data_IF_714152105337
#
_entry.id   IF_714152105337
#
_cell.length_a   1.000
_cell.length_b   1.000
_cell.length_c   1.000
_cell.angle_alpha   90.00
_cell.angle_beta   90.00
_cell.angle_gamma   90.00
#
_symmetry.space_group_name_H-M   'P 1'
#
loop_
_entity.id
_entity.type
_entity.pdbx_description
1 polymer ?
#
# COMPACT_ATOMS: atom_id res chain seq x y z
N UNK A 1 -13.79 104.23 -10.44
CA UNK A 1 -13.18 102.41 -10.93
C UNK A 1 -12.48 103.23 -12.10
N UNK A 2 -10.95 103.60 -12.70
CA UNK A 2 -10.36 103.69 -13.18
C UNK A 2 -10.76 102.69 -14.41
N UNK A 3 -11.11 103.40 -15.61
CA UNK A 3 -12.09 102.72 -16.80
C UNK A 3 -11.16 101.76 -17.74
N UNK A 4 -9.63 102.02 -17.55
CA UNK A 4 -8.42 101.32 -17.80
C UNK A 4 -8.74 99.63 -17.21
N UNK A 5 -9.02 99.71 -16.22
CA UNK A 5 -8.75 98.69 -15.07
C UNK A 5 -10.51 97.71 -15.48
N UNK A 6 -11.20 98.57 -15.57
CA UNK A 6 -12.57 97.72 -16.36
C UNK A 6 -12.81 97.01 -17.68
N UNK A 7 -11.75 98.06 -18.08
CA UNK A 7 -11.23 97.46 -19.91
C UNK A 7 -10.87 96.28 -19.52
N UNK A 8 -9.85 96.12 -18.81
CA UNK A 8 -8.28 95.04 -18.94
C UNK A 8 -9.01 93.92 -18.36
N UNK A 9 -10.10 94.24 -17.21
CA UNK A 9 -10.90 92.75 -16.75
C UNK A 9 -11.44 92.42 -17.58
N UNK A 10 -12.83 93.27 -18.17
CA UNK A 10 -13.48 92.49 -19.01
C UNK A 10 -12.89 91.60 -20.48
N UNK A 11 -11.49 92.09 -20.93
CA UNK A 11 -11.07 91.57 -21.98
C UNK A 11 -10.39 90.18 -21.34
N UNK A 12 -10.09 89.80 -19.95
CA UNK A 12 -9.52 88.55 -20.07
C UNK A 12 -10.71 87.54 -19.79
N UNK A 13 -11.64 87.87 -19.28
CA UNK A 13 -12.85 87.43 -18.86
C UNK A 13 -13.63 87.10 -20.09
N UNK A 14 -13.71 87.99 -21.10
CA UNK A 14 -13.97 87.87 -22.67
C UNK A 14 -12.72 86.77 -23.08
N UNK A 15 -12.00 85.95 -23.09
CA UNK A 15 -10.90 85.61 -23.80
C UNK A 15 -11.14 84.29 -23.10
N UNK A 16 -11.13 84.37 -21.38
CA UNK A 16 -11.37 82.82 -20.61
C UNK A 16 -12.40 81.71 -20.87
N UNK A 17 -13.52 83.14 -21.32
CA UNK A 17 -14.90 82.52 -22.01
C UNK A 17 -15.01 81.78 -23.56
N UNK A 18 -13.90 82.36 -23.99
CA UNK A 18 -13.83 82.13 -25.55
C UNK A 18 -12.41 80.70 -25.47
N UNK A 19 -11.52 80.48 -24.88
CA UNK A 19 -10.82 79.45 -25.18
C UNK A 19 -11.18 78.34 -24.26
N UNK A 20 -12.32 77.53 -24.46
CA UNK A 20 -13.55 76.76 -23.99
C UNK A 20 -12.07 75.19 -23.92
N UNK A 21 -11.85 74.94 -22.82
CA UNK A 21 -10.73 73.81 -22.51
C UNK A 21 -11.65 73.27 -21.14
N UNK A 22 -10.80 72.63 -20.62
CA UNK A 22 -10.37 71.71 -19.58
C UNK A 22 -10.95 72.44 -18.33
N UNK A 23 -11.38 73.59 -17.68
CA UNK A 23 -12.15 74.27 -17.29
C UNK A 23 -14.03 74.81 -17.30
N UNK A 24 -13.81 73.93 -19.03
CA UNK A 24 -15.35 74.84 -19.49
C UNK A 24 -15.66 76.07 -19.08
N UNK A 25 -14.96 77.08 -19.27
CA UNK A 25 -15.23 78.45 -19.88
C UNK A 25 -16.12 79.32 -19.39
N UNK A 26 -17.24 79.77 -20.06
CA UNK A 26 -18.13 80.13 -19.49
C UNK A 26 -19.03 79.67 -18.27
N UNK A 27 -19.37 78.37 -18.13
CA UNK A 27 -19.74 78.01 -17.38
C UNK A 27 -18.85 77.80 -15.76
N UNK A 28 -17.87 78.19 -16.17
CA UNK A 28 -17.27 78.49 -14.87
C UNK A 28 -17.15 79.74 -13.77
N UNK A 29 -17.33 80.79 -15.24
CA UNK A 29 -17.72 82.27 -14.82
C UNK A 29 -19.23 82.26 -14.16
N UNK A 30 -19.79 81.50 -14.86
CA UNK A 30 -21.15 81.67 -14.05
C UNK A 30 -21.69 80.72 -12.92
N UNK A 31 -21.21 79.51 -12.71
CA UNK A 31 -21.08 78.86 -11.52
C UNK A 31 -20.20 79.58 -10.30
N UNK A 32 -19.24 80.40 -10.43
CA UNK A 32 -18.11 80.42 -9.42
C UNK A 32 -17.90 81.71 -9.24
N UNK A 33 -17.75 82.64 -10.20
CA UNK A 33 -17.19 84.45 -10.32
C UNK A 33 -19.02 84.94 -10.08
N UNK A 34 -19.97 84.66 -10.27
CA UNK A 34 -21.18 85.46 -10.71
C UNK A 34 -21.80 85.64 -9.32
N UNK A 35 -22.06 84.18 -8.52
CA UNK A 35 -22.48 83.80 -7.15
C UNK A 35 -21.51 84.86 -6.10
N UNK A 36 -20.11 84.49 -6.36
CA UNK A 36 -19.44 85.59 -5.79
C UNK A 36 -19.68 86.68 -5.47
N UNK A 37 -19.89 87.45 -6.70
CA UNK A 37 -20.02 88.75 -6.62
C UNK A 37 -21.39 89.13 -6.43
N UNK A 38 -22.64 88.43 -6.64
CA UNK A 38 -23.77 88.34 -5.80
C UNK A 38 -23.41 88.25 -4.26
N UNK A 39 -22.32 87.37 -3.79
CA UNK A 39 -22.27 87.67 -2.72
C UNK A 39 -21.73 88.98 -1.59
N UNK A 40 -20.79 89.34 -2.35
CA UNK A 40 -19.96 90.36 -2.02
C UNK A 40 -20.75 91.75 -2.12
N UNK A 41 -21.94 92.20 -2.87
CA UNK A 41 -22.25 93.35 -3.00
C UNK A 41 -23.98 92.95 -2.02
N UNK A 42 -24.48 91.99 -1.38
CA UNK A 42 -25.05 91.43 -0.39
C UNK A 42 -24.39 91.59 1.03
N UNK A 43 -23.82 92.59 1.77
CA UNK A 43 -23.68 93.04 2.89
C UNK A 43 -24.79 93.61 3.47
N UNK A 44 -25.38 93.23 4.19
CA UNK A 44 -26.56 94.41 4.77
C UNK A 44 -25.85 95.57 5.48
N UNK A 45 -26.42 96.86 5.27
CA UNK A 45 -26.71 97.89 5.79
C UNK A 45 -26.39 98.23 7.35
N UNK A 46 -24.84 98.53 7.86
CA UNK A 46 -25.36 98.29 9.59
C UNK A 46 -24.93 99.58 9.52
N UNK A 47 -25.42 100.16 10.31
CA UNK A 47 -25.76 101.67 11.37
C UNK A 47 -25.26 101.28 12.44
N UNK A 48 -23.63 102.11 12.47
CA UNK A 48 -23.17 102.27 13.41
C UNK A 48 -24.22 103.12 14.69
N UNK A 49 -24.15 103.53 15.86
CA UNK A 49 -22.83 102.98 16.69
C UNK A 49 -22.95 102.38 18.30
N UNK A 50 -21.85 102.58 18.50
CA UNK A 50 -21.10 102.29 19.90
C UNK A 50 -22.32 102.20 21.06
N UNK A 51 -21.91 100.60 21.74
CA UNK A 51 -21.83 100.54 22.89
C UNK A 51 -22.27 99.00 23.14
N UNK A 52 -20.88 98.31 23.18
CA UNK A 52 -20.44 96.83 23.34
C UNK A 52 -19.65 95.70 23.29
N UNK A 53 -18.30 96.31 23.76
CA UNK A 53 -16.66 95.84 23.99
C UNK A 53 -16.84 94.43 24.78
N UNK A 54 -17.90 94.38 25.52
CA UNK A 54 -17.82 93.24 26.09
C UNK A 54 -18.53 91.51 25.93
N UNK A 55 -19.53 92.22 24.86
CA UNK A 55 -20.39 90.75 24.45
C UNK A 55 -19.79 90.13 23.20
N UNK A 56 -18.55 91.14 22.56
CA UNK A 56 -18.05 90.01 21.01
C UNK A 56 -17.00 89.97 21.67
N UNK A 57 -16.24 90.35 22.92
CA UNK A 57 -15.30 89.63 23.32
C UNK A 57 -15.37 88.22 23.98
N UNK A 58 -16.30 88.58 24.49
CA UNK A 58 -17.17 86.75 24.83
C UNK A 58 -17.50 85.92 24.12
N UNK A 59 -18.32 86.73 23.43
CA UNK A 59 -19.10 85.35 21.99
C UNK A 59 -16.93 85.09 21.13
N UNK A 60 -15.96 85.79 20.71
CA UNK A 60 -15.22 85.82 20.85
C UNK A 60 -13.92 84.90 20.80
N UNK A 61 -14.29 84.71 22.70
CA UNK A 61 -13.31 84.12 22.86
C UNK A 61 -14.52 82.79 23.49
N UNK A 62 -15.42 82.61 22.80
CA UNK A 62 -16.23 81.59 22.96
C UNK A 62 -16.11 80.62 21.77
N UNK A 63 -15.94 81.56 20.58
CA UNK A 63 -15.53 80.86 19.22
C UNK A 63 -13.87 80.42 19.25
N UNK A 64 -13.69 81.06 19.50
CA UNK A 64 -11.64 80.53 19.96
C UNK A 64 -11.58 79.06 20.36
N UNK A 65 -12.64 79.30 21.61
CA UNK A 65 -12.49 77.82 22.66
C UNK A 65 -13.49 76.62 21.45
N UNK A 66 -13.97 77.06 20.68
CA UNK A 66 -14.88 76.02 20.10
C UNK A 66 -13.67 75.62 18.81
N UNK A 67 -13.23 76.32 18.73
CA UNK A 67 -12.14 76.70 17.03
C UNK A 67 -11.23 75.27 17.42
N UNK A 68 -10.53 75.85 19.20
CA UNK A 68 -9.75 74.86 19.83
C UNK A 68 -10.35 73.81 19.76
N UNK A 69 -11.03 73.02 20.56
CA UNK A 69 -11.55 71.87 20.67
C UNK A 69 -12.05 71.15 19.11
N UNK A 70 -12.66 71.91 18.31
CA UNK A 70 -12.81 71.07 16.99
C UNK A 70 -11.30 70.94 16.16
N UNK A 71 -10.39 72.20 16.50
CA UNK A 71 -8.64 71.49 16.00
C UNK A 71 -8.33 70.25 17.01
N UNK A 72 -8.56 70.28 18.31
CA UNK A 72 -8.26 69.33 19.34
C UNK A 72 -8.60 68.04 18.28
N UNK A 73 -10.11 67.79 18.14
CA UNK A 73 -10.82 66.91 17.31
C UNK A 73 -10.23 66.69 16.62
N UNK A 74 -10.00 67.46 15.64
CA UNK A 74 -9.37 66.80 14.21
C UNK A 74 -7.98 66.10 14.61
N UNK A 75 -7.15 66.92 15.31
CA UNK A 75 -5.67 66.51 15.59
C UNK A 75 -5.82 64.97 15.89
N UNK A 76 -6.91 64.38 16.89
CA UNK A 76 -7.03 63.50 17.20
C UNK A 76 -7.61 62.23 16.62
N UNK A 77 -8.28 62.44 15.56
CA UNK A 77 -9.27 61.92 14.71
C UNK A 77 -7.88 61.53 13.34
N UNK A 78 -6.99 62.34 13.11
CA UNK A 78 -5.70 62.34 12.42
C UNK A 78 -4.93 61.27 12.88
N UNK A 79 -4.01 61.61 14.44
CA UNK A 79 -3.88 60.78 14.91
C UNK A 79 -4.15 59.12 15.02
N UNK A 80 -5.84 59.44 15.23
CA UNK A 80 -6.29 57.46 15.19
C UNK A 80 -5.76 57.00 13.34
N UNK A 81 -6.38 57.34 12.75
CA UNK A 81 -6.21 57.41 11.09
C UNK A 81 -4.78 56.61 10.84
N UNK A 82 -3.72 57.70 11.78
CA UNK A 82 -2.21 57.52 11.14
C UNK A 82 -1.70 55.96 11.91
N UNK A 83 -2.48 55.52 13.21
CA UNK A 83 -2.23 54.63 13.76
C UNK A 83 -2.41 53.57 13.19
N UNK A 84 -3.66 53.42 12.88
CA UNK A 84 -4.67 52.17 11.54
C UNK A 84 -3.81 52.45 10.43
N UNK A 85 -3.47 53.30 10.18
CA UNK A 85 -2.73 53.05 8.76
C UNK A 85 -1.34 52.60 8.84
N UNK A 86 -0.63 53.14 9.94
CA UNK A 86 0.70 52.32 10.21
C UNK A 86 0.28 50.34 10.52
N UNK A 87 -1.17 49.92 10.76
CA UNK A 87 -1.13 48.89 11.98
C UNK A 87 -1.30 47.80 10.54
N UNK A 88 -2.10 48.67 9.53
CA UNK A 88 -2.32 47.96 8.00
C UNK A 88 -1.25 47.64 7.32
N UNK A 89 -0.53 48.88 7.10
CA UNK A 89 0.97 48.65 6.52
C UNK A 89 1.81 47.22 6.78
N UNK A 90 1.85 47.59 8.51
CA UNK A 90 2.73 46.55 8.74
C UNK A 90 1.91 44.75 9.20
N UNK A 91 0.48 45.17 8.49
CA UNK A 91 -0.11 43.44 8.66
C UNK A 91 0.13 43.52 6.93
N UNK A 92 0.04 44.74 6.17
CA UNK A 92 0.08 43.81 4.53
C UNK A 92 1.75 43.51 4.57
N UNK A 93 2.78 43.95 5.05
CA UNK A 93 4.09 43.49 5.60
C UNK A 93 4.28 41.94 5.76
N UNK A 94 3.45 41.32 6.50
CA UNK A 94 3.30 40.08 7.27
C UNK A 94 2.81 39.10 6.10
N UNK A 95 1.54 39.48 5.54
CA UNK A 95 0.92 38.95 4.93
C UNK A 95 2.37 38.81 3.37
N UNK A 96 2.77 39.55 2.77
CA UNK A 96 3.61 39.28 1.98
C UNK A 96 4.81 38.53 2.07
N UNK A 97 5.26 38.46 3.36
CA UNK A 97 6.34 37.94 3.88
C UNK A 97 5.50 36.62 3.82
N UNK A 98 4.85 36.05 4.44
CA UNK A 98 3.80 34.77 4.62
C UNK A 98 3.47 34.03 3.04
N UNK A 99 3.27 35.36 1.99
CA UNK A 99 2.99 34.87 0.46
C UNK A 99 4.52 34.59 0.06
N UNK A 100 5.32 35.35 0.19
CA UNK A 100 6.77 34.83 -0.26
C UNK A 100 7.12 33.16 0.43
N UNK A 101 7.11 33.37 1.54
CA UNK A 101 7.85 31.83 2.08
C UNK A 101 6.62 30.34 1.88
N UNK A 102 5.25 30.97 1.50
CA UNK A 102 4.59 29.78 0.95
C UNK A 102 4.89 29.32 -0.44
N UNK A 103 5.08 30.54 -1.30
CA UNK A 103 5.51 30.31 -2.47
C UNK A 103 6.93 29.44 -2.62
N UNK A 104 8.14 29.63 -1.77
CA UNK A 104 9.04 28.96 -1.42
C UNK A 104 8.60 27.45 -1.38
N UNK A 105 8.13 27.29 -0.56
CA UNK A 105 7.72 26.15 -0.23
C UNK A 105 7.40 25.16 -1.06
N UNK A 106 6.07 25.61 -1.74
CA UNK A 106 5.31 25.22 -2.77
C UNK A 106 6.45 24.04 -3.98
N UNK A 107 7.25 25.14 -4.48
CA UNK A 107 8.46 24.97 -5.34
C UNK A 107 9.38 24.15 -4.91
N UNK A 108 9.71 24.21 -3.82
CA UNK A 108 10.22 23.24 -2.73
C UNK A 108 9.62 21.63 -3.06
N UNK A 109 8.43 21.40 -2.73
CA UNK A 109 7.61 20.16 -2.38
C UNK A 109 7.43 20.31 -4.23
N UNK A 110 7.14 21.05 -5.07
CA UNK A 110 6.92 20.40 -6.83
C UNK A 110 8.32 20.11 -6.83
N UNK A 111 9.39 20.33 -6.58
CA UNK A 111 10.81 20.00 -6.99
C UNK A 111 10.93 18.62 -6.91
N UNK A 112 11.14 18.16 -5.62
CA UNK A 112 10.46 16.91 -4.62
C UNK A 112 9.80 15.86 -5.43
N UNK A 113 8.58 16.58 -5.97
CA UNK A 113 7.45 15.73 -6.32
C UNK A 113 8.22 15.38 -7.55
N UNK A 114 8.54 16.57 -8.68
CA UNK A 114 9.59 15.85 -10.16
C UNK A 114 10.17 14.94 -9.90
N UNK A 115 11.20 15.16 -8.86
CA UNK A 115 12.41 14.18 -8.41
C UNK A 115 11.68 12.51 -8.76
N UNK A 116 10.59 12.16 -7.64
CA UNK A 116 9.87 11.03 -7.07
C UNK A 116 9.41 10.50 -8.57
N UNK A 117 9.00 11.19 -9.24
CA UNK A 117 7.86 11.08 -10.19
C UNK A 117 9.18 10.40 -11.44
N UNK A 118 10.20 11.22 -11.67
CA UNK A 118 11.23 10.56 -12.56
C UNK A 118 11.85 9.60 -12.16
N UNK A 119 11.74 9.30 -10.57
CA UNK A 119 12.45 7.66 -9.96
C UNK A 119 11.52 6.61 -10.65
N UNK A 120 10.27 7.37 -10.03
CA UNK A 120 9.29 5.78 -10.57
C UNK A 120 9.25 5.51 -12.17
N UNK A 121 9.26 6.76 -12.87
CA UNK A 121 9.34 6.19 -14.36
C UNK A 121 10.47 5.67 -15.02
N UNK A 122 11.95 5.80 -14.13
CA UNK A 122 12.69 5.04 -14.44
C UNK A 122 12.26 3.61 -13.81
N UNK A 123 12.04 3.03 -12.76
CA UNK A 123 11.39 1.73 -12.62
C UNK A 123 10.49 1.06 -13.21
N UNK A 124 9.78 1.95 -13.27
CA UNK A 124 8.30 1.48 -14.73
C UNK A 124 9.52 1.14 -16.11
N UNK A 125 9.86 1.78 -16.41
CA UNK A 125 10.91 1.47 -17.74
C UNK A 125 12.10 0.12 -17.49
N UNK A 126 12.05 0.21 -16.36
CA UNK A 126 13.28 -1.17 -15.53
C UNK A 126 12.50 -2.53 -15.85
N UNK A 127 11.45 -1.91 -15.08
CA UNK A 127 9.89 -3.57 -14.35
C UNK A 127 10.06 -3.94 -15.93
N UNK A 128 9.25 -2.95 -16.63
CA UNK A 128 8.92 -3.54 -18.48
C UNK A 128 10.04 -4.24 -19.38
N UNK A 129 11.62 -4.11 -18.85
CA UNK A 129 12.17 -4.30 -19.42
C UNK A 129 12.75 -5.83 -19.07
N UNK A 130 12.40 -5.80 -17.70
CA UNK A 130 12.86 -7.53 -17.42
C UNK A 130 11.34 -8.10 -17.73
N UNK A 131 10.44 -7.43 -17.92
CA UNK A 131 8.99 -8.29 -18.23
C UNK A 131 9.47 -8.91 -19.46
N UNK A 132 9.56 -8.32 -20.27
CA UNK A 132 10.18 -8.63 -21.63
C UNK A 132 11.20 -9.68 -21.79
N UNK A 133 11.63 -9.53 -21.36
CA UNK A 133 13.37 -10.41 -21.15
C UNK A 133 12.55 -12.06 -20.42
N UNK A 134 11.65 -11.95 -19.49
CA UNK A 134 11.08 -13.05 -18.80
C UNK A 134 9.90 -13.83 -19.79
N UNK A 135 9.60 -12.82 -21.03
CA UNK A 135 8.59 -13.52 -21.82
C UNK A 135 9.00 -14.20 -22.84
N UNK A 136 10.54 -13.72 -23.51
CA UNK A 136 11.15 -14.05 -24.28
C UNK A 136 11.85 -15.47 -23.94
N UNK A 137 12.27 -15.55 -21.99
CA UNK A 137 12.72 -16.82 -21.60
C UNK A 137 11.72 -17.79 -21.01
N UNK A 138 10.55 -17.95 -21.24
CA UNK A 138 8.99 -18.61 -21.03
C UNK A 138 8.74 -18.86 -22.91
N UNK A 139 9.38 -17.87 -23.70
CA UNK A 139 8.74 -19.20 -25.37
C UNK A 139 9.97 -19.50 -25.14
N UNK A 140 10.93 -19.71 -25.47
CA UNK A 140 12.13 -20.49 -25.27
C UNK A 140 12.07 -21.98 -24.48
N UNK A 141 11.38 -21.26 -23.42
CA UNK A 141 11.12 -22.64 -22.57
C UNK A 141 10.34 -23.70 -23.13
N UNK A 142 8.90 -23.25 -23.56
CA UNK A 142 8.12 -23.62 -24.51
C UNK A 142 8.45 -24.47 -25.54
N UNK A 143 8.96 -24.08 -26.35
CA UNK A 143 9.75 -24.71 -27.33
C UNK A 143 10.56 -25.83 -27.38
N UNK A 144 11.93 -25.66 -26.26
CA UNK A 144 12.19 -26.49 -25.15
C UNK A 144 11.26 -28.05 -25.18
N UNK A 145 10.22 -27.61 -24.52
CA UNK A 145 8.96 -28.65 -23.89
C UNK A 145 8.64 -29.42 -25.21
N UNK A 146 8.52 -28.43 -26.20
CA UNK A 146 7.34 -29.21 -27.58
C UNK A 146 8.82 -29.89 -28.02
N UNK A 147 10.09 -29.99 -28.24
CA UNK A 147 11.44 -30.76 -28.48
C UNK A 147 11.37 -31.72 -27.36
N UNK A 148 11.13 -32.33 -26.23
CA UNK A 148 11.14 -32.92 -25.21
C UNK A 148 9.47 -33.77 -25.34
N UNK A 149 8.36 -33.64 -26.22
CA UNK A 149 7.21 -34.35 -26.23
C UNK A 149 7.85 -35.28 -27.86
N UNK A 150 8.59 -34.27 -28.66
CA UNK A 150 8.85 -35.21 -29.93
C UNK A 150 9.98 -36.27 -29.45
N UNK A 151 10.68 -36.25 -28.59
CA UNK A 151 11.46 -36.99 -27.79
C UNK A 151 10.86 -38.52 -26.93
N UNK A 152 10.24 -38.09 -26.50
CA UNK A 152 8.64 -38.84 -25.46
C UNK A 152 8.32 -39.80 -26.73
N UNK A 153 7.35 -39.05 -27.64
CA UNK A 153 7.15 -40.38 -28.81
C UNK A 153 7.97 -40.77 -29.65
N UNK A 154 8.86 -40.89 -29.71
CA UNK A 154 10.04 -41.64 -30.36
C UNK A 154 10.59 -42.31 -29.39
N UNK A 155 10.80 -42.32 -27.92
CA UNK A 155 10.57 -43.37 -26.93
C UNK A 155 9.35 -44.30 -27.16
N UNK A 156 8.07 -43.83 -27.51
CA UNK A 156 7.23 -44.99 -27.17
C UNK A 156 7.09 -46.02 -28.39
N UNK A 157 7.62 -44.91 -29.58
CA UNK A 157 7.31 -45.52 -30.51
C UNK A 157 8.45 -47.09 -30.66
N UNK A 158 9.68 -46.40 -30.16
CA UNK A 158 11.14 -47.46 -30.16
C UNK A 158 10.54 -48.65 -29.01
N UNK A 159 9.96 -48.13 -27.93
CA UNK A 159 9.24 -49.35 -26.98
C UNK A 159 8.28 -50.30 -27.77
N UNK A 160 7.14 -49.63 -28.57
CA UNK A 160 6.33 -50.85 -29.16
C UNK A 160 7.39 -51.53 -30.46
N UNK A 161 8.17 -51.07 -30.84
CA UNK A 161 8.96 -51.88 -31.69
C UNK A 161 9.64 -52.93 -31.06
N UNK A 162 10.48 -52.73 -29.88
CA UNK A 162 10.65 -53.60 -29.40
C UNK A 162 9.85 -54.81 -28.92
N UNK A 163 9.05 -54.63 -28.06
CA UNK A 163 7.59 -55.44 -27.57
C UNK A 163 7.34 -56.18 -28.90
N UNK A 164 7.38 -55.88 -30.30
CA UNK A 164 6.73 -56.69 -31.58
C UNK A 164 7.83 -57.39 -31.59
N UNK A 165 9.70 -56.95 -31.95
CA UNK A 165 10.47 -57.72 -31.69
C UNK A 165 10.31 -58.90 -30.95
N UNK A 166 10.23 -58.38 -29.75
CA UNK A 166 10.25 -59.59 -28.51
C UNK A 166 9.20 -60.66 -28.61
N UNK A 167 7.65 -60.24 -29.15
CA UNK A 167 6.85 -61.09 -29.64
C UNK A 167 6.85 -61.47 -30.82
N UNK A 168 7.82 -61.62 -31.75
CA UNK A 168 8.32 -62.28 -32.82
C UNK A 168 9.43 -63.41 -32.64
N UNK A 169 10.69 -63.01 -31.61
CA UNK A 169 11.60 -63.40 -31.17
C UNK A 169 11.09 -64.91 -30.11
N UNK A 170 10.10 -64.58 -29.21
CA UNK A 170 9.03 -65.65 -28.63
C UNK A 170 8.56 -66.61 -29.82
N UNK A 171 7.79 -66.75 -30.68
CA UNK A 171 7.44 -67.08 -31.60
C UNK A 171 8.32 -67.99 -31.99
N UNK A 172 9.77 -67.51 -32.93
CA UNK A 172 10.91 -67.99 -33.07
C UNK A 172 11.46 -68.79 -32.37
N UNK A 173 11.61 -68.80 -30.85
CA UNK A 173 11.94 -70.12 -29.94
C UNK A 173 11.15 -70.71 -29.43
N UNK A 174 9.81 -70.67 -29.50
CA UNK A 174 8.63 -71.57 -29.13
C UNK A 174 8.60 -72.52 -30.19
N UNK A 175 8.86 -72.45 -31.90
CA UNK A 175 9.35 -73.12 -32.87
C UNK A 175 10.36 -73.36 -33.17
N UNK A 176 11.50 -73.33 -32.50
CA UNK A 176 12.85 -74.13 -31.83
C UNK A 176 12.72 -74.61 -31.50
N UNK A 177 11.75 -74.51 -30.16
CA UNK A 177 11.33 -75.64 -29.36
C UNK A 177 10.41 -76.74 -29.24
N UNK A 178 9.91 -76.81 -29.77
CA UNK A 178 9.29 -77.57 -30.94
C UNK A 178 9.86 -78.90 -32.15
N UNK A 179 10.91 -78.18 -32.16
CA UNK A 179 11.33 -79.20 -33.07
C UNK A 179 12.65 -79.83 -32.62
N UNK A 180 12.37 -80.45 -31.25
CA UNK A 180 13.42 -81.12 -30.82
C UNK A 180 12.44 -82.27 -29.83
N UNK A 181 13.13 -83.43 -30.24
CA UNK A 181 12.77 -84.65 -29.82
C UNK A 181 13.19 -85.28 -28.56
N UNK A 182 12.64 -85.86 -27.54
CA UNK A 182 13.55 -86.02 -26.06
C UNK A 182 14.46 -86.70 -26.17
N UNK A 183 15.36 -86.68 -25.53
CA UNK A 183 16.39 -88.30 -25.17
C UNK A 183 17.64 -86.90 -24.35
N UNK A 184 18.09 -88.24 -23.13
CA UNK A 184 18.77 -87.59 -21.94
C UNK A 184 20.35 -87.30 -21.84
N UNK A 185 20.25 -86.32 -20.76
CA UNK A 185 21.77 -86.14 -20.36
C UNK A 185 23.09 -85.96 -21.06
N UNK A 186 23.41 -84.65 -21.00
CA UNK A 186 24.27 -84.48 -19.97
C UNK A 186 25.60 -83.45 -20.02
N UNK A 187 25.75 -82.69 -18.50
CA UNK A 187 27.03 -81.95 -19.02
C UNK A 187 26.97 -80.51 -19.51
N UNK A 188 27.31 -79.47 -18.53
CA UNK A 188 28.12 -78.47 -18.77
C UNK A 188 28.13 -77.64 -19.76
N UNK A 189 27.40 -76.32 -20.04
CA UNK A 189 28.14 -75.31 -20.29
C UNK A 189 27.59 -73.84 -19.78
N UNK A 190 28.21 -73.36 -18.86
CA UNK A 190 27.83 -72.06 -18.02
C UNK A 190 28.61 -71.23 -19.22
N UNK A 191 27.25 -70.62 -19.73
CA UNK A 191 27.79 -69.28 -20.68
C UNK A 191 26.27 -68.35 -20.22
N UNK A 192 27.33 -67.11 -20.08
CA UNK A 192 26.46 -65.89 -19.38
C UNK A 192 25.29 -65.33 -20.46
N UNK A 193 24.17 -65.41 -19.25
CA UNK A 193 23.54 -64.37 -19.72
C UNK A 193 23.12 -63.12 -20.07
N UNK A 194 22.62 -62.56 -20.99
CA UNK A 194 23.33 -61.28 -21.14
C UNK A 194 22.52 -60.57 -19.84
N UNK A 195 23.44 -59.74 -19.38
CA UNK A 195 23.07 -58.97 -18.11
C UNK A 195 21.75 -58.19 -18.24
N UNK A 196 20.61 -58.17 -17.54
CA UNK A 196 19.81 -56.99 -17.73
C UNK A 196 20.38 -55.92 -17.70
N UNK A 197 20.42 -55.19 -18.54
CA UNK A 197 20.51 -53.36 -18.38
C UNK A 197 20.24 -52.72 -17.26
N UNK A 198 21.46 -52.75 -16.63
CA UNK A 198 21.67 -51.96 -15.10
C UNK A 198 20.83 -51.11 -14.88
N UNK A 199 19.91 -51.17 -14.45
CA UNK A 199 18.63 -49.97 -14.30
C UNK A 199 19.37 -49.30 -12.68
N UNK A 200 19.34 -47.99 -13.28
CA UNK A 200 20.43 -47.20 -12.67
C UNK A 200 19.47 -47.53 -10.91
N UNK A 201 20.33 -48.36 -9.82
CA UNK A 201 19.63 -48.36 -8.89
C UNK A 201 19.20 -46.59 -8.44
N UNK A 202 18.45 -46.44 -8.22
CA UNK A 202 17.68 -45.59 -7.46
C UNK A 202 18.58 -45.12 -6.33
N UNK A 203 19.12 -43.86 -6.20
CA UNK A 203 19.88 -43.10 -5.30
C UNK A 203 19.22 -43.37 -3.99
N UNK A 204 20.01 -43.60 -3.02
CA UNK A 204 19.63 -43.44 -1.25
C UNK A 204 18.42 -42.91 -0.80
N UNK A 205 18.76 -41.45 -1.16
CA UNK A 205 17.69 -40.10 -1.34
C UNK A 205 16.44 -40.84 -2.07
N UNK A 206 16.22 -41.19 -3.18
CA UNK A 206 15.42 -42.04 -3.96
C UNK A 206 14.35 -43.00 -2.97
N UNK A 207 14.95 -43.97 -2.35
CA UNK A 207 14.62 -44.93 -1.66
C UNK A 207 14.31 -44.44 -0.41
N UNK A 208 14.38 -43.47 0.28
CA UNK A 208 13.91 -42.71 1.92
C UNK A 208 13.24 -41.63 1.49
N UNK A 209 12.92 -41.43 0.33
CA UNK A 209 11.89 -40.55 -0.24
C UNK A 209 10.61 -40.40 0.52
N UNK A 210 10.01 -41.44 0.34
CA UNK A 210 8.54 -41.80 0.78
C UNK A 210 8.19 -41.97 2.65
N UNK A 211 9.41 -42.40 3.19
CA UNK A 211 9.32 -42.37 4.87
C UNK A 211 9.13 -40.83 5.09
N UNK A 212 10.76 -40.11 4.87
CA UNK A 212 10.88 -39.07 4.47
C UNK A 212 9.82 -37.83 4.50
N UNK A 213 9.04 -38.25 3.68
CA UNK A 213 7.88 -37.09 3.13
C UNK A 213 6.83 -37.58 4.09
N UNK A 214 6.48 -39.01 4.96
CA UNK A 214 5.33 -38.94 5.43
C UNK A 214 5.87 -38.34 6.70
N UNK A 215 7.23 -38.32 7.22
CA UNK A 215 7.72 -38.35 9.11
C UNK A 215 7.45 -36.39 8.73
N UNK A 216 7.87 -35.94 7.66
CA UNK A 216 7.91 -34.22 7.63
C UNK A 216 6.56 -33.71 7.40
N UNK A 217 5.70 -34.30 6.64
CA UNK A 217 4.12 -33.78 6.72
C UNK A 217 3.48 -34.49 7.96
N UNK A 218 4.15 -35.03 9.58
CA UNK A 218 3.22 -35.48 10.31
C UNK A 218 4.28 -34.19 11.34
N UNK A 219 5.49 -34.10 11.06
CA UNK A 219 6.31 -33.03 11.70
C UNK A 219 5.34 -31.85 11.85
N UNK A 220 5.33 -31.37 10.77
CA UNK A 220 4.71 -30.35 10.08
C UNK A 220 3.53 -29.95 11.35
N UNK A 221 2.60 -31.17 11.25
CA UNK A 221 1.38 -31.27 12.18
C UNK A 221 1.76 -31.26 13.42
N UNK A 222 2.79 -31.80 14.03
CA UNK A 222 2.91 -31.83 15.19
C UNK A 222 3.10 -30.06 15.63
N UNK A 223 3.59 -29.27 14.50
CA UNK A 223 4.47 -27.83 15.29
C UNK A 223 3.38 -27.41 14.99
N UNK A 224 2.16 -27.69 14.43
CA UNK A 224 1.08 -26.35 14.55
C UNK A 224 0.42 -27.56 15.85
N UNK A 225 0.50 -28.38 16.17
CA UNK A 225 -0.50 -28.54 17.31
C UNK A 225 0.22 -28.22 18.90
N UNK A 226 1.23 -28.10 18.89
CA UNK A 226 2.09 -28.04 19.72
C UNK A 226 3.07 -26.42 20.10
N UNK A 227 4.59 -26.95 18.84
CA UNK A 227 5.30 -25.67 19.13
C UNK A 227 4.19 -24.00 18.97
N UNK A 228 3.33 -24.08 18.19
CA UNK A 228 2.67 -23.27 17.83
C UNK A 228 2.01 -22.53 18.94
N UNK A 229 1.28 -23.81 19.96
CA UNK A 229 0.72 -23.25 21.26
C UNK A 229 1.11 -22.82 22.21
N UNK A 230 2.30 -23.31 22.27
CA UNK A 230 3.96 -22.58 22.83
C UNK A 230 4.30 -21.05 22.52
N UNK A 231 4.50 -21.07 21.23
CA UNK A 231 4.08 -19.71 20.86
C UNK A 231 3.77 -18.56 21.31
N UNK A 232 2.56 -19.29 20.92
CA UNK A 232 1.22 -18.26 21.40
C UNK A 232 1.02 -18.12 22.47
N UNK A 233 1.51 -18.82 23.61
CA UNK A 233 1.47 -18.50 24.76
C UNK A 233 2.17 -17.79 25.44
N UNK A 234 3.61 -17.50 25.00
CA UNK A 234 4.60 -16.55 25.54
C UNK A 234 4.35 -15.63 24.62
N UNK A 235 3.86 -15.25 23.46
CA UNK A 235 3.19 -14.02 22.51
C UNK A 235 2.22 -13.35 23.39
N UNK A 236 1.39 -13.72 24.04
CA UNK A 236 0.15 -13.24 25.03
C UNK A 236 0.87 -13.00 26.38
N UNK A 237 1.96 -13.55 26.35
CA UNK A 237 1.92 -12.50 27.83
C UNK A 237 2.83 -10.94 27.29
N UNK A 238 3.09 -10.83 26.31
CA UNK A 238 3.53 -9.07 25.51
C UNK A 238 2.89 -8.42 25.29
N UNK A 239 1.84 -9.69 24.31
CA UNK A 239 0.44 -8.74 23.11
C UNK A 239 -0.54 -9.38 23.57
N UNK A 240 -1.51 -8.50 24.13
CA UNK A 240 -3.01 -9.09 24.98
C UNK A 240 -4.03 -8.89 23.44
N UNK A 241 -3.59 -8.61 22.00
CA UNK A 241 -4.55 -8.74 21.09
C UNK A 241 -3.98 -9.97 20.33
N UNK A 242 -4.93 -11.01 20.58
CA UNK A 242 -4.80 -12.27 19.78
C UNK A 242 -4.74 -12.39 18.35
N UNK A 243 -5.23 -11.72 17.59
CA UNK A 243 -5.10 -11.51 16.17
C UNK A 243 -3.86 -11.10 15.70
N UNK A 244 -2.96 -10.60 16.66
CA UNK A 244 -1.18 -9.81 16.35
C UNK A 244 -0.93 -11.14 16.42
N UNK A 245 -0.74 -11.81 17.89
CA UNK A 245 -0.23 -12.96 17.80
C UNK A 245 0.12 -13.73 16.70
N UNK A 246 -1.77 -13.94 16.38
CA UNK A 246 -1.65 -15.38 14.85
C UNK A 246 -1.12 -14.65 13.76
N UNK A 247 -1.06 -13.72 13.65
CA UNK A 247 -0.40 -13.49 12.49
C UNK A 247 1.10 -12.78 12.46
N UNK A 248 1.99 -13.15 13.97
CA UNK A 248 3.17 -12.81 14.38
C UNK A 248 3.44 -14.42 14.09
N UNK A 249 2.87 -15.41 14.39
CA UNK A 249 3.26 -16.84 14.43
C UNK A 249 3.08 -17.23 12.76
N UNK A 250 1.63 -16.68 12.12
CA UNK A 250 1.80 -16.81 10.41
C UNK A 250 3.18 -16.44 9.81
N UNK A 251 3.69 -15.51 10.00
CA UNK A 251 4.45 -14.61 9.51
C UNK A 251 5.90 -15.33 9.54
N UNK A 252 5.74 -16.00 10.94
CA UNK A 252 7.20 -16.69 11.08
C UNK A 252 7.45 -18.04 10.85
N UNK A 253 6.45 -18.94 10.26
CA UNK A 253 6.16 -19.58 9.78
C UNK A 253 6.23 -19.62 8.32
N UNK A 254 5.66 -18.25 7.70
CA UNK A 254 6.46 -18.32 6.42
C UNK A 254 8.03 -17.93 5.30
N UNK A 255 8.14 -16.79 6.85
CA UNK A 255 9.48 -16.72 6.58
C UNK A 255 10.62 -17.25 6.56
N UNK A 256 10.24 -18.30 7.96
CA UNK A 256 11.19 -19.71 8.19
C UNK A 256 10.50 -20.73 6.86
N UNK A 257 9.95 -20.71 6.20
CA UNK A 257 10.04 -21.41 4.88
C UNK A 257 10.85 -20.61 3.58
N UNK A 258 10.93 -19.41 3.53
CA UNK A 258 11.08 -18.49 2.66
C UNK A 258 13.06 -19.06 3.10
N UNK A 259 13.36 -18.08 4.47
CA UNK A 259 15.17 -18.77 4.41
C UNK A 259 15.49 -20.20 4.57
N UNK A 260 15.02 -21.01 4.85
CA UNK A 260 15.33 -22.09 4.60
C UNK A 260 15.23 -22.74 3.08
N UNK A 261 14.12 -22.26 2.11
CA UNK A 261 14.83 -22.63 0.74
C UNK A 261 15.57 -21.76 0.22
N UNK A 262 15.75 -20.76 0.26
CA UNK A 262 17.26 -19.77 0.09
C UNK A 262 18.21 -20.50 0.59
N UNK A 263 18.55 -20.81 1.65
CA UNK A 263 19.43 -21.52 2.11
C UNK A 263 19.37 -23.53 1.66
N UNK A 264 18.59 -23.58 0.88
CA UNK A 264 18.71 -24.64 0.27
C UNK A 264 19.09 -24.87 -0.95
N UNK A 265 18.57 -23.56 -1.65
CA UNK A 265 19.51 -23.46 -2.96
C UNK A 265 20.49 -23.17 -3.06
N UNK A 266 21.06 -22.12 -2.31
CA UNK A 266 22.54 -21.77 -1.87
C UNK A 266 23.59 -23.14 -1.84
N UNK A 267 22.86 -24.07 -0.54
CA UNK A 267 24.05 -25.05 -0.14
C UNK A 267 24.06 -26.18 -1.54
N UNK A 268 22.17 -26.43 -2.14
CA UNK A 268 22.40 -26.91 -3.36
C UNK A 268 23.50 -26.74 -4.70
N UNK A 269 23.62 -25.35 -4.82
CA UNK A 269 24.02 -24.85 -5.83
C UNK A 269 26.16 -24.82 -5.52
N UNK A 270 26.76 -24.71 -4.09
CA UNK A 270 27.87 -25.12 -3.59
C UNK A 270 27.83 -26.61 -3.78
N UNK A 271 27.54 -27.60 -3.73
CA UNK A 271 27.49 -28.60 -3.52
C UNK A 271 27.35 -29.20 -5.02
N UNK A 272 26.60 -28.75 -5.66
CA UNK A 272 26.97 -29.08 -7.37
C UNK A 272 28.12 -28.89 -7.88
N UNK A 273 28.09 -27.40 -7.79
CA UNK A 273 29.59 -26.96 -8.18
C UNK A 273 30.73 -27.78 -7.86
N UNK A 274 30.94 -27.73 -6.38
CA UNK A 274 31.70 -28.87 -5.96
C UNK A 274 32.22 -29.91 -6.86
N UNK A 275 31.07 -31.05 -6.37
CA UNK A 275 30.45 -32.03 -7.22
C UNK A 275 30.86 -32.45 -8.57
N UNK A 276 30.41 -31.12 -9.31
CA UNK A 276 30.78 -31.25 -11.17
C UNK A 276 32.12 -31.19 -11.51
N UNK A 277 33.30 -31.02 -10.42
CA UNK A 277 34.34 -31.49 -11.13
C UNK A 277 35.21 -32.76 -11.10
N UNK A 278 34.68 -33.51 -10.12
CA UNK A 278 34.63 -34.83 -10.30
C UNK A 278 33.76 -35.92 -10.36
N UNK A 279 32.99 -35.22 -11.15
CA UNK A 279 31.64 -36.59 -11.81
C UNK A 279 31.86 -37.17 -13.02
N UNK A 280 32.25 -38.61 -12.91
CA UNK A 280 32.48 -39.47 -13.77
C UNK A 280 31.92 -40.59 -13.50
N UNK A 281 30.73 -40.73 -13.00
CA UNK A 281 29.63 -42.17 -12.98
C UNK A 281 28.42 -41.90 -13.80
N UNK A 282 27.80 -43.15 -13.86
CA UNK A 282 26.77 -43.24 -14.69
C UNK A 282 25.77 -42.58 -14.17
N UNK A 283 25.71 -41.91 -12.65
CA UNK A 283 24.56 -41.44 -12.10
C UNK A 283 24.23 -40.24 -12.35
N UNK A 284 23.42 -39.42 -12.51
CA UNK A 284 22.70 -38.42 -12.33
C UNK A 284 23.54 -37.33 -11.96
N UNK A 285 23.99 -36.16 -12.28
CA UNK A 285 24.71 -35.11 -11.02
C UNK A 285 23.75 -35.08 -10.23
N UNK A 286 22.65 -34.57 -10.60
CA UNK A 286 21.67 -34.23 -9.45
C UNK A 286 21.25 -35.07 -8.41
N UNK A 287 20.64 -36.43 -8.90
CA UNK A 287 20.90 -37.49 -7.88
C UNK A 287 22.04 -37.41 -6.93
N UNK A 288 23.51 -37.79 -6.94
CA UNK A 288 24.40 -37.02 -6.61
C UNK A 288 24.66 -36.19 -5.35
N UNK A 289 24.08 -35.29 -6.16
CA UNK A 289 24.15 -33.88 -5.32
C UNK A 289 22.67 -33.56 -4.28
N UNK A 290 21.56 -34.22 -4.62
CA UNK A 290 20.44 -34.37 -3.61
C UNK A 290 21.04 -35.57 -2.38
N UNK A 291 21.64 -37.00 -2.68
CA UNK A 291 22.04 -38.10 -2.24
C UNK A 291 23.12 -37.13 -1.46
N UNK A 292 24.35 -36.66 -1.88
CA UNK A 292 24.93 -35.75 -0.72
C UNK A 292 24.26 -34.67 0.16
N UNK A 293 23.55 -34.25 -0.21
CA UNK A 293 22.85 -33.46 0.67
C UNK A 293 21.79 -34.02 1.40
N UNK A 294 21.06 -35.28 1.16
CA UNK A 294 20.32 -35.63 2.32
C UNK A 294 21.12 -36.32 3.33
N UNK A 295 22.39 -36.75 3.06
CA UNK A 295 23.30 -37.48 3.49
C UNK A 295 24.32 -36.19 4.84
N UNK A 296 24.42 -35.12 4.31
CA UNK A 296 24.64 -34.01 5.20
C UNK A 296 23.69 -32.70 5.76
N UNK A 297 22.30 -33.14 5.87
CA UNK A 297 21.45 -32.42 6.18
C UNK A 297 21.61 -31.52 7.38
N UNK A 298 22.76 -32.31 8.69
CA UNK A 298 23.67 -31.35 9.69
C UNK A 298 24.36 -30.50 8.98
N UNK A 299 24.75 -30.61 7.97
CA UNK A 299 25.67 -29.11 7.36
C UNK A 299 24.86 -27.50 7.28
N UNK A 300 23.87 -27.75 7.58
CA UNK A 300 22.41 -26.96 7.30
C UNK A 300 22.93 -25.89 8.77
N UNK A 301 23.04 -25.04 8.18
CA UNK A 301 23.22 -24.01 9.60
C UNK A 301 22.05 -22.76 9.75
N UNK A 302 20.82 -23.88 10.68
CA UNK A 302 19.65 -23.34 10.76
C UNK A 302 19.61 -21.88 12.00
N UNK A 303 21.12 -21.43 12.98
CA UNK A 303 21.33 -20.09 13.25
C UNK A 303 21.33 -19.02 12.01
N UNK A 304 21.87 -19.21 11.01
CA UNK A 304 21.49 -18.00 10.31
C UNK A 304 20.37 -18.01 9.74
N UNK A 305 20.37 -19.06 9.40
CA UNK A 305 18.39 -18.86 8.85
C UNK A 305 17.53 -18.46 9.93
N UNK A 306 17.66 -18.50 11.42
CA UNK A 306 16.76 -18.10 12.15
C UNK A 306 16.84 -16.05 12.51
N UNK A 307 18.28 -15.92 12.12
CA UNK A 307 18.68 -14.93 12.43
C UNK A 307 17.94 -13.39 11.36
N UNK A 308 18.01 -14.58 9.87
CA UNK A 308 17.44 -13.87 8.55
C UNK A 308 15.88 -14.19 9.01
N UNK A 309 15.07 -14.92 9.34
CA UNK A 309 13.58 -14.99 9.75
C UNK A 309 13.50 -13.48 10.78
N UNK A 310 14.13 -13.46 11.61
CA UNK A 310 14.15 -12.18 12.82
C UNK A 310 14.25 -10.85 12.20
N UNK A 311 15.53 -10.69 11.35
CA UNK A 311 15.52 -9.54 10.66
C UNK A 311 14.08 -9.34 9.88
N UNK A 312 13.60 -10.42 8.69
CA UNK A 312 12.45 -10.11 8.36
C UNK A 312 11.27 -9.50 8.64
N UNK A 313 11.13 -10.61 9.76
CA UNK A 313 10.00 -10.12 10.70
C UNK A 313 10.01 -8.65 11.19
N UNK A 314 11.26 -7.68 11.60
CA UNK A 314 11.21 -7.01 12.42
C UNK A 314 11.10 -5.68 11.35
N UNK A 315 11.04 -6.18 9.93
CA UNK A 315 10.53 -4.92 8.72
C UNK A 315 9.63 -5.14 8.15
N UNK A 316 8.82 -6.36 8.60
CA UNK A 316 7.23 -6.57 8.02
C UNK A 316 6.09 -5.52 8.52
N UNK A 317 5.50 -4.69 7.90
CA UNK A 317 4.69 -4.04 7.92
C UNK A 317 3.06 -4.78 8.52
N UNK A 318 3.27 -5.81 8.23
CA UNK A 318 1.96 -6.77 9.19
C UNK A 318 1.82 -7.17 10.43
N UNK A 319 3.26 -6.95 11.28
CA UNK A 319 3.27 -7.38 12.09
C UNK A 319 3.55 -6.04 12.64
N UNK A 320 3.09 -6.26 14.53
CA UNK A 320 3.72 -4.81 14.89
C UNK A 320 4.42 -5.77 16.55
N UNK A 321 5.18 -5.33 16.92
CA UNK A 321 5.68 -6.01 18.03
C UNK A 321 6.38 -5.13 19.19
N UNK A 322 6.13 -4.70 20.42
CA UNK A 322 6.57 -4.11 21.30
C UNK A 322 8.14 -3.85 21.41
N UNK A 323 8.88 -2.74 21.10
CA UNK A 323 10.11 -2.31 20.86
C UNK A 323 11.25 -2.89 21.34
N UNK A 324 10.52 -2.99 22.94
CA UNK A 324 11.06 -3.49 24.22
C UNK A 324 11.48 -5.00 24.14
N UNK A 325 11.14 -5.63 22.67
CA UNK A 325 11.39 -7.31 22.61
C UNK A 325 11.58 -7.61 21.45
N UNK A 326 12.88 -8.46 21.43
CA UNK A 326 12.87 -9.10 19.89
C UNK A 326 11.85 -10.55 19.84
N UNK A 327 11.52 -10.48 18.68
CA UNK A 327 10.90 -12.05 17.77
C UNK A 327 11.98 -13.03 18.86
N UNK A 328 12.86 -13.09 18.94
CA UNK A 328 13.76 -14.19 19.51
C UNK A 328 13.15 -14.54 20.59
N UNK A 329 12.09 -14.38 21.27
CA UNK A 329 11.76 -14.98 22.20
C UNK A 329 10.49 -16.41 21.54
N UNK A 330 10.28 -16.43 20.09
CA UNK A 330 9.63 -17.17 19.37
C UNK A 330 10.95 -18.20 19.07
N UNK A 331 12.53 -18.02 18.95
CA UNK A 331 13.25 -18.57 18.46
C UNK A 331 12.89 -20.17 18.24
N UNK A 332 12.30 -21.22 19.26
CA UNK A 332 12.34 -21.97 19.39
C UNK A 332 11.79 -22.70 18.39
N UNK A 333 10.98 -21.87 18.00
CA UNK A 333 9.33 -22.34 16.72
C UNK A 333 10.27 -21.88 15.51
N UNK A 334 10.50 -21.17 15.52
CA UNK A 334 11.24 -20.44 14.06
C UNK A 334 12.20 -21.58 13.69
N UNK A 335 13.12 -22.18 14.66
CA UNK A 335 14.32 -23.21 14.43
C UNK A 335 13.87 -24.72 14.58
N UNK A 336 12.46 -24.84 14.55
CA UNK A 336 11.81 -25.96 14.29
C UNK A 336 11.40 -25.68 12.71
N UNK A 337 10.74 -24.59 12.27
CA UNK A 337 10.34 -24.82 11.48
C UNK A 337 11.02 -24.54 9.80
N UNK A 338 12.03 -23.53 10.14
CA UNK A 338 13.58 -23.82 9.50
C UNK A 338 14.02 -25.44 9.29
N UNK A 339 14.17 -25.61 9.96
CA UNK A 339 14.75 -27.38 10.14
C UNK A 339 13.75 -28.37 9.38
N UNK A 340 12.49 -28.23 9.48
CA UNK A 340 11.63 -28.83 8.76
C UNK A 340 11.47 -28.20 7.45
N UNK A 341 11.22 -27.24 7.21
CA UNK A 341 11.15 -26.52 5.77
C UNK A 341 12.78 -26.48 4.96
N UNK A 342 13.69 -26.96 5.71
CA UNK A 342 14.89 -26.81 4.62
C UNK A 342 15.02 -28.56 4.04
N UNK A 343 14.85 -29.71 5.47
CA UNK A 343 14.05 -31.06 5.16
C UNK A 343 13.22 -31.25 3.58
N UNK A 344 11.98 -30.47 4.35
CA UNK A 344 11.02 -30.28 2.91
C UNK A 344 11.68 -30.18 1.46
N UNK A 345 12.74 -28.97 1.65
CA UNK A 345 12.77 -28.99 0.19
C UNK A 345 14.52 -30.07 -0.31
N UNK A 346 13.95 -30.87 0.06
CA UNK A 346 15.40 -32.23 -0.30
C UNK A 346 14.54 -33.21 -0.59
N UNK A 347 13.04 -33.66 -0.59
CA UNK A 347 11.99 -34.36 -1.12
C UNK A 347 12.23 -34.24 -2.79
N UNK A 348 11.36 -35.30 -3.39
CA UNK A 348 11.20 -35.18 -4.97
C UNK A 348 9.54 -35.87 -5.16
N UNK A 349 8.69 -34.65 -5.30
CA UNK A 349 8.78 -33.67 -5.13
C UNK A 349 9.32 -33.03 -3.98
N UNK A 350 9.77 -31.81 -3.55
CA UNK A 350 9.59 -30.74 -3.18
C UNK A 350 8.17 -30.53 -1.89
N UNK A 351 7.91 -30.33 -1.01
CA UNK A 351 7.01 -29.77 -0.22
C UNK A 351 7.75 -28.48 0.15
N UNK A 352 6.12 -27.55 -0.08
CA UNK A 352 6.09 -25.93 0.09
C UNK A 352 4.51 -25.45 1.16
N UNK A 353 4.84 -24.59 1.24
CA UNK A 353 3.94 -23.85 1.72
C UNK A 353 2.72 -22.72 1.17
N UNK A 354 1.50 -22.80 0.88
CA UNK A 354 1.04 -21.75 0.57
C UNK A 354 0.53 -20.18 0.91
N UNK A 355 1.27 -19.40 0.32
CA UNK A 355 0.96 -17.88 0.73
C UNK A 355 -0.28 -17.48 0.30
N UNK A 356 -0.47 -17.15 1.34
CA UNK A 356 -1.86 -16.65 1.86
C UNK A 356 -2.14 -14.86 1.73
N UNK A 357 -2.72 -14.28 1.23
CA UNK A 357 -3.41 -12.73 1.17
C UNK A 357 -4.16 -12.03 1.71
N UNK A 358 -3.97 -11.57 2.90
CA UNK A 358 -5.60 -10.67 3.77
C UNK A 358 -6.15 -10.53 3.16
N UNK A 359 -7.70 -10.43 2.95
CA UNK A 359 -8.56 -10.15 2.21
C UNK A 359 -8.95 -10.90 1.13
N UNK A 360 -8.42 -11.93 1.15
CA UNK A 360 -8.09 -13.05 -0.01
C UNK A 360 -9.95 -14.32 -0.03
N UNK A 361 -10.43 -14.46 -1.13
CA UNK A 361 -11.80 -15.35 -0.57
C UNK A 361 -11.16 -16.72 -0.15
N UNK A 362 -11.89 -16.91 0.84
CA UNK A 362 -11.80 -17.92 1.34
C UNK A 362 -12.01 -19.30 0.94
N UNK A 363 -10.70 -20.19 0.58
CA UNK A 363 -10.67 -21.77 0.37
C UNK A 363 -10.83 -23.03 0.79
N UNK A 364 -12.00 -23.32 0.88
CA UNK A 364 -12.39 -24.47 1.45
C UNK A 364 -11.29 -26.12 1.57
N UNK A 365 -10.72 -26.12 0.45
CA UNK A 365 -9.92 -27.07 0.00
C UNK A 365 -8.50 -26.43 0.73
N UNK A 366 -7.88 -25.15 0.81
CA UNK A 366 -6.87 -24.80 1.49
C UNK A 366 -6.83 -24.89 2.76
N UNK A 367 -7.57 -24.52 3.32
CA UNK A 367 -7.65 -23.66 4.57
C UNK A 367 -8.89 -24.08 5.56
N UNK A 368 -8.56 -24.20 6.51
CA UNK A 368 -10.03 -24.60 7.69
C UNK A 368 -10.03 -23.41 8.10
N UNK A 369 -11.60 -22.87 8.74
CA UNK A 369 -11.68 -21.54 9.61
C UNK A 369 -11.60 -22.18 11.40
N UNK A 370 -10.82 -20.96 11.58
CA UNK A 370 -10.85 -21.21 13.61
C UNK A 370 -12.09 -20.86 13.78
N UNK A 371 -12.34 -21.17 15.41
CA UNK A 371 -13.46 -21.05 16.01
C UNK A 371 -13.98 -19.94 16.02
N UNK A 372 -13.67 -18.36 15.99
CA UNK A 372 -13.97 -17.65 15.93
C UNK A 372 -14.05 -16.88 14.69
N UNK A 373 -14.04 -17.40 13.34
CA UNK A 373 -14.71 -16.97 12.55
C UNK A 373 -15.76 -16.76 12.20
N UNK A 374 -16.34 -15.74 11.51
CA UNK A 374 -17.53 -15.56 10.82
C UNK A 374 -17.59 -16.71 9.82
N UNK A 375 -18.35 -17.88 9.73
CA UNK A 375 -18.63 -18.47 8.61
C UNK A 375 -19.30 -17.55 7.83
N UNK A 376 -20.08 -16.88 8.20
CA UNK A 376 -20.74 -16.49 6.66
C UNK A 376 -20.28 -15.29 6.12
N UNK A 377 -18.93 -14.81 6.48
CA UNK A 377 -18.05 -14.00 5.65
C UNK A 377 -17.10 -14.91 4.62
N UNK A 378 -16.74 -14.33 3.64
CA UNK A 378 -16.39 -14.83 2.10
C UNK A 378 -14.89 -14.59 2.06
N UNK A 379 -14.46 -13.80 3.12
CA UNK A 379 -13.02 -12.73 2.75
C UNK A 379 -12.22 -13.16 4.28
N UNK A 380 -11.21 -13.76 3.76
CA UNK A 380 -10.37 -14.28 4.96
C UNK A 380 -9.54 -12.39 5.56
N UNK A 381 -9.64 -12.51 6.84
CA UNK A 381 -8.73 -11.33 7.87
C UNK A 381 -7.82 -11.78 7.83
N UNK A 382 -7.13 -12.82 8.32
CA UNK A 382 -5.77 -13.42 8.59
C UNK A 382 -5.57 -14.52 8.53
N UNK A 383 -4.35 -15.20 8.09
CA UNK A 383 -4.06 -16.30 8.57
C UNK A 383 -3.28 -16.80 9.62
N UNK A 384 -4.03 -18.18 10.10
CA UNK A 384 -2.85 -18.28 11.62
C UNK A 384 -2.30 -19.75 11.17
N UNK A 385 -2.63 -20.41 10.12
CA UNK A 385 -1.23 -21.31 9.75
C UNK A 385 -1.24 -21.96 8.34
N UNK A 386 -0.11 -21.78 7.56
CA UNK A 386 -0.01 -22.18 5.96
C UNK A 386 -0.56 -23.12 5.79
N UNK A 387 -1.02 -23.55 4.50
CA UNK A 387 -1.27 -24.95 3.92
C UNK A 387 0.33 -25.44 3.41
N UNK A 388 0.48 -26.79 3.77
CA UNK A 388 1.04 -27.65 2.97
C UNK A 388 0.64 -28.10 1.47
N UNK A 389 2.13 -27.44 0.41
CA UNK A 389 1.29 -27.91 -0.69
C UNK A 389 2.58 -28.87 -1.16
N UNK A 390 2.01 -29.92 -2.01
CA UNK A 390 3.11 -30.20 -3.06
C UNK A 390 1.83 -30.59 -4.21
N UNK A 391 3.20 -29.53 -5.49
CA UNK A 391 2.57 -29.73 -7.13
C UNK A 391 1.06 -28.74 -7.26
N UNK A 392 1.50 -27.82 -6.38
CA UNK A 392 -0.32 -27.02 -6.30
C UNK A 392 -1.19 -28.01 -5.57
N UNK A 393 -0.99 -29.35 -4.91
CA UNK A 393 -1.94 -30.09 -4.59
C UNK A 393 -2.15 -29.80 -2.68
N UNK A 394 -3.10 -29.53 -2.30
CA UNK A 394 -2.89 -29.57 -0.94
C UNK A 394 -3.00 -30.92 -0.06
N UNK A 395 -1.30 -31.19 0.56
CA UNK A 395 -1.53 -32.16 1.69
C UNK A 395 -2.05 -32.12 2.59
N UNK A 396 -2.20 -30.74 3.32
CA UNK A 396 -2.62 -30.21 5.07
C UNK A 396 -2.94 -29.32 4.41
N UNK A 397 -4.07 -28.88 5.00
CA UNK A 397 -5.19 -27.85 5.14
C UNK A 397 -4.15 -26.59 6.56
N UNK A 398 -3.75 -25.32 6.00
CA UNK A 398 -4.11 -24.55 6.89
C UNK A 398 -5.02 -23.71 7.31
N UNK A 399 -5.16 -22.92 8.47
CA UNK A 399 -5.65 -22.52 9.32
C UNK A 399 -6.30 -20.77 8.80
N UNK A 400 -7.43 -20.18 8.64
CA UNK A 400 -7.56 -18.95 8.27
C UNK A 400 -8.65 -18.58 9.51
N UNK A 401 -9.08 -17.17 9.58
CA UNK A 401 -10.00 -16.72 10.16
C UNK A 401 -10.44 -15.48 9.23
N UNK A 402 -12.10 -15.91 9.10
CA UNK A 402 -13.24 -14.99 8.34
C UNK A 402 -13.19 -13.62 8.97
N UNK A 403 -13.66 -12.54 8.68
CA UNK A 403 -14.66 -11.83 9.72
C UNK A 403 -15.49 -10.60 8.37
N UNK A 404 -16.35 -10.97 9.03
CA UNK A 404 -17.80 -9.55 8.16
C UNK A 404 -16.72 -8.22 8.18
N UNK A 405 -16.24 -7.75 6.99
CA UNK A 405 -15.51 -6.36 7.10
C UNK A 405 -13.71 -6.46 7.29
N UNK A 406 -13.72 -7.82 6.38
CA UNK A 406 -12.64 -7.88 6.82
C UNK A 406 -11.28 -6.42 6.18
N UNK A 407 -11.88 -6.07 4.99
CA UNK A 407 -11.32 -5.37 4.28
C UNK A 407 -11.33 -3.51 4.81
N UNK A 408 -11.68 -3.57 6.25
CA UNK A 408 -11.99 -1.79 6.52
C UNK A 408 -11.18 -2.44 7.55
N UNK A 409 -10.70 -3.24 8.68
CA UNK A 409 -9.94 -3.11 9.58
C UNK A 409 -8.60 -2.24 9.54
N UNK A 410 -7.94 -2.44 8.40
CA UNK A 410 -6.90 -1.32 8.07
C UNK A 410 -7.22 0.34 7.35
N UNK A 411 -8.54 0.40 7.59
CA UNK A 411 -8.35 1.93 7.88
C UNK A 411 -8.57 1.95 9.44
N UNK A 412 -7.44 2.69 9.51
CA UNK A 412 -7.40 2.79 11.21
C UNK A 412 -8.23 4.47 11.55
N UNK A 413 -9.16 3.88 12.45
CA UNK A 413 -10.34 4.16 13.11
C UNK A 413 -9.59 5.69 13.99
N UNK A 414 -9.30 6.78 12.58
CA UNK A 414 -9.16 7.95 13.60
C UNK A 414 -10.70 8.11 13.59
N UNK A 415 -11.30 8.33 14.91
CA UNK A 415 -11.99 8.34 15.81
C UNK A 415 -11.67 9.71 16.66
N UNK A 416 -11.35 10.43 16.15
CA UNK A 416 -11.16 11.77 17.08
C UNK A 416 -12.87 12.03 17.74
N UNK A 417 -12.54 11.50 19.08
CA UNK A 417 -13.49 11.30 20.18
C UNK A 417 -13.62 13.01 20.16
N UNK A 418 -14.01 13.96 19.41
CA UNK A 418 -14.57 15.37 19.53
C UNK A 418 -16.04 15.39 19.68
N UNK A 419 -16.89 14.83 20.73
CA UNK A 419 -18.49 15.50 20.90
C UNK A 419 -18.17 16.08 22.15
N UNK A 420 -17.67 17.06 22.16
CA UNK A 420 -18.31 18.26 23.28
C UNK A 420 -19.20 18.40 23.00
N UNK A 421 -20.45 18.16 23.74
CA UNK A 421 -21.56 18.46 23.84
C UNK A 421 -21.95 19.86 24.69
N UNK A 422 -21.73 20.85 23.69
CA UNK A 422 -22.20 22.02 23.79
C UNK A 422 -23.38 22.36 24.06
N UNK A 423 -24.25 22.67 25.16
CA UNK A 423 -25.69 23.31 25.52
C UNK A 423 -25.54 24.31 24.47
N UNK A 424 -26.68 24.98 23.77
CA UNK A 424 -27.22 26.30 23.61
C UNK A 424 -28.38 26.09 22.75
N UNK A 425 -29.56 26.70 23.27
CA UNK A 425 -31.01 27.35 23.29
C UNK A 425 -31.69 27.19 21.43
N UNK A 426 -32.39 27.12 21.31
CA UNK A 426 -33.78 27.16 20.56
C UNK A 426 -33.81 28.64 19.96
N UNK A 427 -34.01 28.56 18.44
CA UNK A 427 -35.31 29.73 18.27
C UNK A 427 -36.69 28.97 18.07
N UNK A 428 -37.95 29.26 18.47
CA UNK A 428 -39.14 28.77 17.98
C UNK A 428 -39.25 29.43 16.78
N UNK A 429 -40.45 28.67 16.12
CA UNK A 429 -41.36 28.90 15.52
C UNK A 429 -42.18 28.05 14.52
N UNK A 430 -43.16 27.43 14.42
CA UNK A 430 -44.66 27.19 13.60
C UNK A 430 -43.77 26.70 12.21
N UNK A 431 -44.70 25.34 11.59
CA UNK A 431 -46.17 25.60 11.52
C UNK A 431 -46.44 23.76 11.98
N UNK A 432 -48.18 23.78 12.37
CA UNK A 432 -48.76 22.30 12.76
C UNK A 432 -48.86 21.82 11.41
N UNK A 433 -48.85 20.34 11.54
CA UNK A 433 -50.03 19.72 11.13
C UNK A 433 -50.05 18.24 11.81
N UNK A 434 -50.79 18.00 13.00
CA UNK A 434 -51.47 16.73 13.07
C UNK A 434 -51.93 15.96 12.22
N UNK A 435 -52.51 14.93 11.97
CA UNK A 435 -53.11 13.77 12.00
C UNK A 435 -53.13 12.60 12.30
N UNK A 436 -53.27 12.09 13.19
CA UNK A 436 -53.42 10.40 13.88
C UNK A 436 -54.43 10.16 13.22
N UNK A 437 -54.64 8.91 12.57
CA UNK A 437 -56.16 7.93 12.85
C UNK A 437 -55.98 6.64 11.80
N UNK A 438 -55.74 5.79 12.65
CA UNK A 438 -55.90 4.10 12.55
C UNK A 438 -56.69 3.89 11.48
N UNK A 439 -56.82 2.17 10.81
CA UNK A 439 -57.88 1.43 11.00
C UNK A 439 -57.23 -0.12 9.91
N UNK A 440 -57.46 -1.08 10.43
CA UNK A 440 -57.44 -1.99 10.07
C UNK A 440 -58.77 -2.57 9.04
N UNK A 441 -58.85 -3.32 8.08
CA UNK A 441 -59.99 -4.47 8.49
C UNK A 441 -58.93 -6.13 7.93
N UNK A 442 -59.77 -6.87 8.87
CA UNK A 442 -59.68 -8.48 8.45
C UNK A 442 -60.64 -8.39 7.56
N UNK A 443 -60.86 -9.11 6.47
CA UNK A 443 -61.53 -10.36 6.29
C UNK A 443 -61.59 -10.76 4.81
N UNK A 444 -61.63 -12.36 4.75
CA UNK A 444 -62.21 -13.33 3.47
C UNK A 444 -62.23 -13.42 2.12
N UNK A 445 -61.85 -14.44 1.89
CA UNK A 445 -62.84 -15.02 0.74
C UNK A 445 -62.13 -15.61 -0.54
N UNK A 446 -61.74 -16.65 -0.74
CA UNK A 446 -61.59 -17.51 -2.11
C UNK A 446 -63.11 -17.36 -2.49
N UNK A 447 -63.24 -18.17 -4.03
CA UNK A 447 -62.63 -19.44 -4.23
C UNK A 447 -62.27 -19.80 -5.52
N UNK A 448 -61.37 -21.30 -5.25
CA UNK A 448 -61.86 -21.97 -6.77
C UNK A 448 -61.44 -21.70 -8.02
N UNK A 449 -60.16 -21.67 -8.83
CA UNK A 449 -60.30 -23.01 -9.95
C UNK A 449 -58.97 -23.73 -9.71
#
# INVERSE_FOLDING_TARGET
MNSVIQGQLFTILNETAREGGHYAGVETIKSRLLPWLGTCFSSATSGRPLETNLSLTQDSMEKERQLRKSANSQTFELQELQKELTATRLQLSHVQQDLTETQLALEDTKAKSATTLLAAEDEIVQLKAALKASHAQEENALRNLDRLNDYEQQIQILKDEISILDAQKSVLQSRLARSRSPSPRHSQSRSPSPLPLRSCSPGRASLTNASRHAYLVARFGDIYAQERLDAETLLRTYISDMEMVQRIIYIAAVESFHAAKMAYRHFKMRVRKTLSLGHSGPESLEDTVLDYIVRHEDLYDVQASVNEVIRSMNINPKISFPPEIDFIVISSLIRELCRVAFSMQTLIPPLDIAFGTDGELFHETKYRRSFDSDFTAPLVAYHVWPALIENDVVIVKGEAVTKRGALWSHRSRSRSRSRSRSHSTSPLRSHCLSRSHSSSPLRSGSPRL
#
